data_IF_264577705470
#
_entry.id   IF_264577705470
#
_cell.length_a   1.000
_cell.length_b   1.000
_cell.length_c   1.000
_cell.angle_alpha   90.00
_cell.angle_beta   90.00
_cell.angle_gamma   90.00
#
_symmetry.space_group_name_H-M   'P 1'
#
loop_
_entity.id
_entity.type
_entity.pdbx_description
1 polymer ?
#
# COMPACT_ATOMS: atom_id res chain seq x y z
N UNK A 1 56.88 -15.88 -57.83
CA UNK A 1 57.03 -16.20 -56.31
C UNK A 1 56.65 -14.65 -55.50
N UNK A 2 55.28 -15.05 -55.07
CA UNK A 2 55.33 -15.51 -54.06
C UNK A 2 55.82 -14.86 -52.44
N UNK A 3 54.99 -14.46 -51.30
CA UNK A 3 53.39 -14.55 -51.14
C UNK A 3 53.24 -13.19 -50.13
N UNK A 4 51.86 -12.74 -50.01
CA UNK A 4 50.97 -12.45 -48.78
C UNK A 4 51.79 -12.13 -47.68
N UNK A 5 50.90 -11.08 -46.95
CA UNK A 5 50.55 -10.63 -45.87
C UNK A 5 49.72 -9.46 -45.51
N UNK A 6 48.17 -9.57 -45.76
CA UNK A 6 47.50 -10.22 -44.54
C UNK A 6 47.03 -9.31 -43.71
N UNK A 7 46.45 -8.56 -43.41
CA UNK A 7 45.31 -8.30 -42.50
C UNK A 7 46.25 -7.51 -41.04
N UNK A 8 46.16 -6.38 -40.40
CA UNK A 8 46.10 -6.39 -38.98
C UNK A 8 45.59 -4.93 -39.21
N UNK A 9 44.40 -4.41 -38.33
CA UNK A 9 44.61 -3.31 -38.00
C UNK A 9 42.83 -2.77 -38.32
N UNK A 10 41.68 -4.07 -38.09
CA UNK A 10 40.52 -3.27 -38.73
C UNK A 10 39.96 -3.20 -37.20
N UNK A 11 40.19 -3.92 -36.29
CA UNK A 11 39.50 -4.20 -35.00
C UNK A 11 39.27 -3.05 -33.48
N UNK A 12 39.82 -2.29 -33.66
CA UNK A 12 40.12 -1.25 -32.73
C UNK A 12 38.64 -0.57 -32.18
N UNK A 13 37.53 0.06 -33.28
CA UNK A 13 36.79 0.76 -33.60
C UNK A 13 35.48 0.02 -33.09
N UNK A 14 35.49 -1.46 -33.51
CA UNK A 14 34.33 -2.25 -32.90
C UNK A 14 34.29 -2.38 -31.22
N UNK A 15 34.94 -2.92 -31.05
CA UNK A 15 35.91 -3.47 -29.28
C UNK A 15 35.33 -2.54 -28.56
N UNK A 16 35.40 -0.83 -28.63
CA UNK A 16 35.07 0.01 -27.97
C UNK A 16 33.53 0.32 -27.99
N UNK A 17 33.12 1.01 -29.11
CA UNK A 17 31.41 0.84 -29.72
C UNK A 17 30.75 -0.20 -28.24
N UNK A 18 31.06 -1.64 -28.72
CA UNK A 18 30.61 -2.57 -27.89
C UNK A 18 30.60 -2.07 -26.21
N UNK A 19 31.86 -1.79 -25.85
CA UNK A 19 32.74 -1.15 -24.73
C UNK A 19 31.26 -0.16 -24.26
N UNK A 20 31.36 1.28 -24.70
CA UNK A 20 30.52 2.07 -24.25
C UNK A 20 28.74 1.70 -24.21
N UNK A 21 28.42 0.91 -25.35
CA UNK A 21 26.96 0.32 -25.11
C UNK A 21 26.55 0.00 -24.12
N UNK A 22 27.44 -1.24 -23.96
CA UNK A 22 27.36 -2.00 -22.37
C UNK A 22 27.53 -1.38 -20.91
N UNK A 23 28.13 -0.42 -21.15
CA UNK A 23 28.88 0.50 -19.99
C UNK A 23 27.40 1.78 -19.69
N UNK A 24 26.53 2.01 -21.24
CA UNK A 24 25.03 2.88 -20.91
C UNK A 24 24.16 1.52 -20.35
N UNK A 25 24.48 0.63 -20.89
CA UNK A 25 23.19 -0.21 -20.83
C UNK A 25 23.13 -1.00 -19.18
N UNK A 26 24.39 -1.11 -18.60
CA UNK A 26 24.65 -1.37 -17.03
C UNK A 26 24.05 0.30 -16.46
N UNK A 27 24.49 1.29 -16.44
CA UNK A 27 23.93 2.39 -15.56
C UNK A 27 22.24 2.76 -15.92
N UNK A 28 21.68 2.32 -17.19
CA UNK A 28 20.23 2.47 -16.91
C UNK A 28 19.95 0.82 -16.50
N UNK A 29 20.26 0.17 -16.51
CA UNK A 29 19.92 -1.21 -15.06
C UNK A 29 20.32 -0.73 -14.07
N UNK A 30 20.98 0.02 -13.57
CA UNK A 30 21.52 0.62 -12.20
C UNK A 30 20.68 1.47 -12.17
N UNK A 31 20.15 2.73 -12.49
CA UNK A 31 19.09 3.36 -12.57
C UNK A 31 17.73 2.87 -12.06
N UNK A 32 17.36 1.56 -13.30
CA UNK A 32 16.53 1.31 -12.76
C UNK A 32 16.02 0.39 -11.82
N UNK A 33 17.11 -0.53 -11.06
CA UNK A 33 17.01 -1.04 -9.88
C UNK A 33 17.08 0.30 -8.41
N UNK A 34 17.60 1.03 -9.40
CA UNK A 34 17.63 1.92 -7.66
C UNK A 34 15.70 2.68 -7.74
N UNK A 35 15.46 2.76 -9.25
CA UNK A 35 13.84 3.08 -9.12
C UNK A 35 13.06 1.98 -8.34
N UNK A 36 13.22 0.66 -8.91
CA UNK A 36 12.31 -0.08 -8.78
C UNK A 36 12.30 -0.41 -7.13
N UNK A 37 13.93 -0.31 -6.61
CA UNK A 37 13.98 -0.30 -4.84
C UNK A 37 13.48 0.45 -4.11
N UNK A 38 13.35 1.81 -4.65
CA UNK A 38 12.74 3.03 -4.02
C UNK A 38 11.31 2.76 -3.96
N UNK A 39 10.42 2.11 -5.19
CA UNK A 39 9.53 2.00 -4.90
C UNK A 39 9.06 0.69 -4.65
N UNK A 40 9.40 -0.22 -3.94
CA UNK A 40 9.19 -0.84 -3.23
C UNK A 40 9.82 -0.96 -1.71
N UNK A 41 10.40 -0.04 -1.67
CA UNK A 41 11.26 0.46 -0.29
C UNK A 41 9.63 1.48 0.30
N UNK A 42 9.19 2.35 -0.94
CA UNK A 42 8.39 3.08 -0.34
C UNK A 42 6.76 2.71 -0.10
N UNK A 43 6.73 1.43 -0.89
CA UNK A 43 5.67 0.53 -1.01
C UNK A 43 5.38 -0.14 0.74
N UNK A 44 6.81 -1.09 1.20
CA UNK A 44 6.72 -1.62 2.09
C UNK A 44 6.74 -0.53 3.35
N UNK A 45 7.00 1.11 3.37
CA UNK A 45 7.17 1.89 4.37
C UNK A 45 5.81 2.04 4.34
N UNK A 46 5.04 2.29 3.25
CA UNK A 46 3.87 2.56 3.20
C UNK A 46 2.65 1.27 3.77
N UNK A 47 3.39 0.35 3.64
CA UNK A 47 2.42 -0.93 4.08
C UNK A 47 3.12 -0.68 5.46
N UNK A 48 3.63 -0.45 6.25
CA UNK A 48 4.27 -0.42 7.61
C UNK A 48 3.55 -0.02 8.02
N UNK A 49 3.63 1.57 7.50
CA UNK A 49 2.53 2.75 8.14
C UNK A 49 1.05 2.86 8.26
N UNK A 50 0.79 1.90 7.19
CA UNK A 50 -0.73 1.87 7.46
C UNK A 50 -0.90 0.80 8.79
N UNK A 51 -0.33 -0.58 8.35
CA UNK A 51 -0.44 -1.57 9.95
C UNK A 51 -0.56 -0.86 11.15
N UNK A 52 0.57 -0.10 11.27
CA UNK A 52 0.93 0.64 12.60
C UNK A 52 -0.03 1.64 12.92
N UNK A 53 -0.79 2.41 12.22
CA UNK A 53 -2.22 3.40 12.40
C UNK A 53 -3.55 2.29 12.39
N UNK A 54 -3.66 1.25 12.22
CA UNK A 54 -4.68 0.42 12.25
C UNK A 54 -5.38 0.42 13.78
N UNK A 55 -5.04 0.23 14.87
CA UNK A 55 -5.06 0.20 15.97
C UNK A 55 -5.94 1.69 16.34
N UNK A 56 -5.37 2.72 15.51
CA UNK A 56 -5.88 4.23 16.23
C UNK A 56 -7.13 4.20 14.86
N UNK A 57 -6.83 3.51 13.94
CA UNK A 57 -8.12 3.36 13.15
C UNK A 57 -9.61 2.37 13.32
N UNK A 58 -9.09 1.61 14.11
CA UNK A 58 -9.62 0.68 15.28
C UNK A 58 -10.61 1.52 16.19
N UNK A 59 -9.91 2.25 16.92
CA UNK A 59 -10.59 2.58 17.90
C UNK A 59 -11.58 3.85 17.64
N UNK A 60 -11.24 4.67 16.41
CA UNK A 60 -11.78 5.94 15.90
C UNK A 60 -13.24 5.26 15.21
N UNK A 61 -13.22 3.79 14.76
CA UNK A 61 -14.42 3.61 14.37
C UNK A 61 -15.01 3.01 15.11
N UNK A 62 -14.88 2.35 16.46
CA UNK A 62 -15.63 2.19 17.44
C UNK A 62 -15.86 3.76 18.00
N UNK A 63 -15.24 4.37 18.21
CA UNK A 63 -16.05 5.43 19.12
C UNK A 63 -16.75 5.99 17.76
N UNK A 64 -16.78 6.46 16.62
CA UNK A 64 -17.93 7.04 15.87
C UNK A 64 -19.04 6.21 15.84
N UNK A 65 -19.11 4.36 15.50
CA UNK A 65 -20.43 4.05 15.97
C UNK A 65 -20.56 3.80 17.58
N UNK A 66 -19.85 4.15 18.63
CA UNK A 66 -20.47 4.14 20.25
C UNK A 66 -21.65 5.79 19.83
N UNK A 67 -20.33 6.64 19.63
CA UNK A 67 -21.40 8.42 19.68
C UNK A 67 -22.51 8.26 19.01
N UNK A 68 -22.66 7.52 17.64
CA UNK A 68 -23.66 7.68 16.73
C UNK A 68 -25.27 6.74 17.32
N UNK A 69 -24.98 5.75 18.66
CA UNK A 69 -25.65 4.60 18.92
C UNK A 69 -26.04 4.34 18.35
N UNK A 70 -26.22 3.66 17.07
CA UNK A 70 -26.22 2.62 15.78
C UNK A 70 -24.95 1.91 15.82
N UNK A 71 -25.13 0.88 15.02
CA UNK A 71 -24.50 -0.64 14.41
C UNK A 71 -23.92 -0.47 13.28
N UNK A 72 -24.59 0.47 12.32
CA UNK A 72 -25.02 0.46 10.53
C UNK A 72 -24.58 1.88 10.55
N UNK A 73 -24.21 2.01 9.74
CA UNK A 73 -23.53 3.58 8.93
C UNK A 73 -23.19 3.61 7.41
N UNK A 74 -23.43 4.32 6.56
CA UNK A 74 -22.86 4.61 5.39
C UNK A 74 -21.34 4.55 5.35
N UNK A 75 -20.86 4.21 4.33
CA UNK A 75 -19.29 4.21 4.56
C UNK A 75 -18.98 5.45 4.37
N UNK A 76 -19.32 6.36 3.33
CA UNK A 76 -19.29 7.52 3.14
C UNK A 76 -19.50 8.32 4.53
N UNK A 77 -20.37 8.30 5.25
CA UNK A 77 -20.81 8.50 6.71
C UNK A 77 -19.53 8.33 7.45
N UNK A 78 -19.08 7.63 7.43
CA UNK A 78 -18.03 6.84 8.39
C UNK A 78 -16.29 7.70 7.70
N UNK A 79 -16.51 7.61 6.55
CA UNK A 79 -14.93 8.41 6.15
C UNK A 79 -15.67 9.70 6.49
N UNK A 80 -16.15 10.18 6.09
CA UNK A 80 -16.47 12.13 6.52
C UNK A 80 -15.98 12.16 8.41
N UNK A 81 -16.42 11.44 8.67
CA UNK A 81 -16.53 11.28 10.09
C UNK A 81 -15.00 11.05 10.59
N UNK A 82 -13.79 10.27 10.08
CA UNK A 82 -12.66 10.02 10.02
C UNK A 82 -12.46 11.02 9.83
N UNK A 83 -12.13 11.60 9.00
CA UNK A 83 -11.68 12.93 8.15
C UNK A 83 -11.50 14.21 8.87
N UNK A 84 -13.54 14.00 9.05
CA UNK A 84 -13.38 15.32 9.93
C UNK A 84 -12.51 15.45 11.29
N UNK A 85 -12.50 14.47 11.65
CA UNK A 85 -12.24 14.40 13.36
C UNK A 85 -10.25 13.83 13.62
N UNK A 86 -9.94 13.98 12.69
CA UNK A 86 -8.35 13.77 12.16
C UNK A 86 -7.36 15.61 12.03
N UNK A 87 -6.62 15.26 12.73
CA UNK A 87 -5.94 16.46 12.88
C UNK A 87 -4.39 16.26 11.94
N UNK A 88 -4.01 14.72 11.83
CA UNK A 88 -3.01 14.45 10.66
C UNK A 88 -4.31 13.79 9.10
N UNK A 89 -3.59 14.67 8.35
CA UNK A 89 -4.74 14.60 7.33
C UNK A 89 -4.04 13.01 6.50
N UNK A 90 -5.09 11.98 7.21
CA UNK A 90 -5.32 11.46 6.14
C UNK A 90 -6.22 11.33 4.77
N UNK A 91 -5.68 10.99 3.52
CA UNK A 91 -6.33 11.35 2.30
C UNK A 91 -7.74 10.25 2.48
N UNK A 92 -8.82 10.31 1.92
CA UNK A 92 -10.09 9.21 1.63
C UNK A 92 -9.69 8.23 1.35
N UNK A 93 -8.29 8.09 0.51
CA UNK A 93 -7.81 6.88 -0.20
C UNK A 93 -7.60 6.05 1.14
N UNK A 94 -6.27 6.88 1.83
CA UNK A 94 -6.00 5.97 2.82
C UNK A 94 -7.01 5.62 3.90
N UNK A 95 -7.85 6.33 4.32
CA UNK A 95 -8.92 5.82 4.92
C UNK A 95 -9.81 4.18 4.45
N UNK A 96 -9.90 4.51 2.74
CA UNK A 96 -10.85 3.39 2.76
C UNK A 96 -9.52 2.51 2.72
N UNK A 97 -8.51 2.11 2.50
CA UNK A 97 -7.78 1.53 2.68
C UNK A 97 -7.50 0.29 3.85
N UNK A 98 -7.17 1.29 4.75
CA UNK A 98 -7.41 0.98 6.29
C UNK A 98 -8.67 0.16 6.59
N UNK A 99 -9.88 0.96 6.15
CA UNK A 99 -10.98 0.19 6.53
C UNK A 99 -10.92 -0.89 5.49
N UNK A 100 -10.72 -1.02 4.38
CA UNK A 100 -10.35 -2.60 3.93
C UNK A 100 -9.72 -3.72 4.62
N UNK A 101 -8.06 -3.13 4.95
CA UNK A 101 -7.76 -3.99 6.21
C UNK A 101 -8.54 -4.45 7.81
N UNK A 102 -8.93 -3.32 8.29
CA UNK A 102 -9.47 -3.91 9.59
C UNK A 102 -10.61 -5.07 9.13
N UNK A 103 -11.50 -4.78 7.79
CA UNK A 103 -12.60 -5.92 7.61
C UNK A 103 -11.47 -7.03 7.21
N UNK A 104 -10.69 -7.23 6.97
CA UNK A 104 -9.66 -8.16 6.32
C UNK A 104 -9.27 -8.84 7.78
N UNK A 105 -8.48 -7.98 8.43
CA UNK A 105 -8.26 -8.63 9.96
C UNK A 105 -8.98 -9.24 11.23
N UNK A 106 -10.21 -8.47 11.16
CA UNK A 106 -12.02 -8.64 11.92
C UNK A 106 -12.75 -8.53 11.03
N UNK A 107 -12.99 -9.80 10.63
CA UNK A 107 -14.42 -10.18 9.56
C UNK A 107 -15.58 -10.24 10.41
N UNK A 108 -15.09 -10.42 11.45
CA UNK A 108 -16.20 -10.86 12.89
C UNK A 108 -16.91 -9.89 13.62
N UNK A 109 -15.92 -8.64 13.66
CA UNK A 109 -16.26 -7.24 13.65
C UNK A 109 -16.97 -6.43 12.85
N UNK A 110 -16.32 -5.77 11.71
CA UNK A 110 -16.60 -4.97 10.64
C UNK A 110 -16.83 -5.55 9.40
N UNK A 111 -17.90 -5.55 8.80
CA UNK A 111 -18.31 -5.64 7.43
C UNK A 111 -19.44 -4.88 6.49
N UNK A 112 -18.62 -5.02 5.32
CA UNK A 112 -20.18 -4.63 4.49
C UNK A 112 -21.19 -4.77 3.84
N UNK A 113 -21.64 -4.34 3.63
CA UNK A 113 -23.16 -5.02 3.24
C UNK A 113 -23.71 -3.48 1.89
N UNK A 114 -24.46 -4.14 0.85
CA UNK A 114 -24.63 -3.27 -0.07
C UNK A 114 -26.04 -2.82 0.39
N UNK A 115 -26.73 -1.74 0.41
CA UNK A 115 -28.00 -1.50 0.25
C UNK A 115 -29.06 -1.45 -0.57
N UNK A 116 -30.41 -1.83 -0.38
CA UNK A 116 -31.35 -1.81 -1.93
C UNK A 116 -30.99 -0.08 -2.69
N UNK A 117 -30.74 1.02 -2.00
CA UNK A 117 -30.59 1.69 -2.64
C UNK A 117 -29.22 2.15 -3.26
N UNK A 118 -28.46 1.16 -3.42
CA UNK A 118 -26.98 0.62 -4.30
C UNK A 118 -25.77 1.11 -3.25
N UNK A 119 -26.40 1.94 -1.88
CA UNK A 119 -24.89 2.51 -0.92
C UNK A 119 -24.60 1.25 -0.50
N UNK A 120 -23.24 1.60 -0.07
CA UNK A 120 -22.20 0.58 0.69
C UNK A 120 -22.13 0.91 2.31
N UNK A 121 -22.80 0.16 2.94
CA UNK A 121 -23.10 0.50 4.40
C UNK A 121 -22.06 -0.32 5.19
N UNK A 122 -21.19 0.23 5.94
CA UNK A 122 -20.63 -0.31 7.16
C UNK A 122 -21.42 -0.53 8.46
N UNK A 123 -21.32 -2.11 8.68
CA UNK A 123 -22.18 -2.75 9.70
C UNK A 123 -20.68 -3.10 10.83
N UNK A 124 -21.11 -2.73 12.58
CA UNK A 124 -20.26 -3.21 13.30
C UNK A 124 -20.89 -4.00 14.35
N UNK A 125 -20.14 -5.37 14.51
CA UNK A 125 -20.85 -6.11 15.74
C UNK A 125 -20.56 -5.51 17.27
N UNK A 126 -21.38 -4.81 18.03
CA UNK A 126 -20.98 -4.16 19.27
C UNK A 126 -21.03 -5.54 20.42
N UNK A 127 -21.15 -6.63 20.31
CA UNK A 127 -21.09 -7.45 21.17
C UNK A 127 -19.95 -8.20 21.57
N UNK A 128 -18.72 -7.69 20.14
CA UNK A 128 -17.54 -8.35 19.90
C UNK A 128 -16.91 -7.34 21.34
N UNK A 129 -15.87 -8.16 22.00
CA UNK A 129 -15.04 -7.31 23.38
C UNK A 129 -13.85 -6.42 22.68
N UNK A 130 -13.85 -5.29 22.53
CA UNK A 130 -12.95 -4.74 22.38
C UNK A 130 -11.40 -5.10 22.54
N UNK A 131 -11.38 -5.75 23.35
CA UNK A 131 -10.05 -6.13 23.99
C UNK A 131 -9.49 -7.56 23.34
N UNK A 132 -10.61 -8.00 23.16
CA UNK A 132 -10.36 -9.61 22.33
C UNK A 132 -9.82 -8.89 20.86
N UNK A 133 -10.26 -8.31 19.76
CA UNK A 133 -10.26 -7.14 18.75
C UNK A 133 -9.18 -6.76 18.81
N UNK A 134 -8.70 -5.96 20.01
CA UNK A 134 -7.69 -5.10 19.93
C UNK A 134 -5.78 -5.99 20.21
N UNK A 135 -6.39 -6.94 21.13
CA UNK A 135 -5.80 -8.37 20.87
C UNK A 135 -5.15 -9.29 19.79
N UNK A 136 -6.25 -9.70 19.09
CA UNK A 136 -6.07 -9.65 17.55
C UNK A 136 -5.70 -9.52 16.54
N UNK A 137 -6.05 -7.77 16.72
CA UNK A 137 -5.37 -6.99 15.55
C UNK A 137 -3.74 -6.78 16.25
N UNK A 138 -3.46 -6.99 16.93
CA UNK A 138 -1.70 -6.55 17.61
C UNK A 138 -1.25 -8.46 17.16
N UNK A 139 -1.98 -9.24 17.18
CA UNK A 139 -1.77 -10.72 16.56
C UNK A 139 -1.02 -10.34 15.06
N UNK A 140 -1.96 -10.09 14.27
CA UNK A 140 -2.26 -9.58 13.26
C UNK A 140 -0.72 -8.73 12.55
N UNK A 141 -0.38 -7.51 12.94
CA UNK A 141 0.65 -6.91 12.61
C UNK A 141 1.99 -7.18 13.92
#
# INVERSE_FOLDING_TARGET
MEKINEEVSRSTGLDNLLGTELVHLIKENEKRVMEEQDSDLSRAKLRKRMIACLPKMFDMVHLIFNSMKRSVATKEEVIQKITANHIDVIDRRETEEQLTLLKELLPEWISEVVASSGDTLLRINKLRSTDELRKTLAQAI
#
